data_IF_418381047204
#
_entry.id   IF_418381047204
#
_cell.length_a   1.000
_cell.length_b   1.000
_cell.length_c   1.000
_cell.angle_alpha   90.00
_cell.angle_beta   90.00
_cell.angle_gamma   90.00
#
_symmetry.space_group_name_H-M   'P 1'
#
loop_
_entity.id
_entity.type
_entity.pdbx_description
1 polymer ?
#
# COMPACT_ATOMS: atom_id res chain seq x y z
N UNK A 1 -11.19 -13.93 18.55
CA UNK A 1 -10.63 -14.42 17.44
C UNK A 1 -11.78 -14.79 16.15
N UNK A 2 -12.47 -15.73 16.30
CA UNK A 2 -13.55 -15.65 15.30
C UNK A 2 -14.15 -14.96 14.73
N UNK A 3 -14.98 -13.99 15.58
CA UNK A 3 -15.57 -12.73 14.94
C UNK A 3 -14.64 -12.01 14.02
N UNK A 4 -13.60 -11.68 14.21
CA UNK A 4 -12.41 -10.70 13.37
C UNK A 4 -12.38 -11.78 12.46
N UNK A 5 -12.28 -12.49 12.53
CA UNK A 5 -11.93 -13.65 10.84
C UNK A 5 -12.93 -13.79 10.17
N UNK A 6 -13.71 -13.68 10.59
CA UNK A 6 -15.49 -14.36 9.97
C UNK A 6 -15.78 -12.72 9.18
N UNK A 7 -15.07 -11.47 9.85
CA UNK A 7 -15.39 -10.47 9.32
C UNK A 7 -14.87 -9.68 8.43
N UNK A 8 -13.33 -10.45 8.34
CA UNK A 8 -12.23 -10.07 7.45
C UNK A 8 -12.69 -11.19 6.28
N UNK A 9 -13.40 -12.14 6.54
CA UNK A 9 -13.71 -13.29 5.17
C UNK A 9 -14.72 -12.94 4.36
N UNK A 10 -15.52 -11.87 5.37
CA UNK A 10 -16.91 -11.63 4.43
C UNK A 10 -16.40 -9.96 3.61
N UNK A 11 -15.31 -8.92 4.32
CA UNK A 11 -14.76 -7.96 3.24
C UNK A 11 -14.25 -8.06 2.02
N UNK A 12 -13.16 -9.72 2.52
CA UNK A 12 -12.35 -10.31 1.47
C UNK A 12 -13.37 -9.96 0.29
N UNK A 13 -14.37 -11.08 0.24
CA UNK A 13 -15.22 -11.44 -0.43
C UNK A 13 -15.85 -10.27 -1.35
N UNK A 14 -16.06 -8.77 -0.90
CA UNK A 14 -16.58 -7.61 -1.66
C UNK A 14 -15.83 -7.09 -2.81
N UNK A 15 -16.19 -7.60 -4.31
CA UNK A 15 -15.65 -6.64 -4.95
C UNK A 15 -16.00 -5.47 -5.81
N UNK A 16 -15.28 -4.79 -6.12
CA UNK A 16 -15.70 -3.69 -6.70
C UNK A 16 -15.85 -3.63 -8.52
N UNK A 17 -17.08 -2.77 -8.45
CA UNK A 17 -17.20 -3.00 -10.40
C UNK A 17 -17.29 -5.05 -10.69
N UNK A 18 -17.75 -5.50 -9.75
CA UNK A 18 -17.47 -6.78 -9.78
C UNK A 18 -16.54 -7.79 -10.19
N UNK A 19 -15.56 -6.49 -10.11
CA UNK A 19 -13.90 -6.95 -10.53
C UNK A 19 -12.48 -7.01 -9.56
N UNK A 20 -12.59 -5.82 -9.00
CA UNK A 20 -11.55 -5.47 -8.29
C UNK A 20 -11.71 -6.22 -6.81
N UNK A 21 -11.05 -7.23 -5.87
CA UNK A 21 -11.45 -7.46 -4.61
C UNK A 21 -11.07 -5.99 -3.43
N UNK A 22 -12.47 -5.54 -3.07
CA UNK A 22 -12.45 -4.32 -2.32
C UNK A 22 -11.07 -4.28 -0.97
N UNK A 23 -10.11 -5.16 -0.83
CA UNK A 23 -8.63 -5.24 -0.47
C UNK A 23 -7.81 -4.54 -1.01
N UNK A 24 -7.71 -4.96 -2.55
CA UNK A 24 -6.51 -4.31 -3.34
C UNK A 24 -6.59 -3.09 -3.34
N UNK A 25 -8.20 -2.80 -3.45
CA UNK A 25 -8.22 -1.22 -3.59
C UNK A 25 -8.16 -0.49 -1.79
N UNK A 26 -8.06 -0.89 -0.95
CA UNK A 26 -7.87 -0.52 0.66
C UNK A 26 -6.41 -0.61 0.45
N UNK A 27 -5.62 -1.75 0.09
CA UNK A 27 -4.05 -1.50 0.60
C UNK A 27 -3.36 -0.30 -0.91
N UNK A 28 -4.02 -0.20 -2.22
CA UNK A 28 -3.88 1.09 -2.73
C UNK A 28 -3.87 2.46 -1.88
N UNK A 29 -5.31 2.78 -1.25
CA UNK A 29 -5.59 3.72 -0.70
C UNK A 29 -4.84 3.73 0.29
N UNK A 30 -4.24 3.28 1.09
CA UNK A 30 -3.76 3.19 2.45
C UNK A 30 -1.88 3.17 2.20
N UNK A 31 -1.77 3.00 0.74
CA UNK A 31 0.15 3.21 0.86
C UNK A 31 -0.18 5.30 0.04
N UNK A 32 -1.17 5.45 -0.86
CA UNK A 32 -0.98 6.35 -0.97
C UNK A 32 -1.14 7.46 0.30
N UNK A 33 -2.66 7.50 1.44
CA UNK A 33 -2.85 8.05 2.12
C UNK A 33 -1.50 8.21 2.96
N UNK A 34 -0.37 7.19 3.46
CA UNK A 34 0.67 7.22 4.12
C UNK A 34 1.45 7.76 3.31
N UNK A 35 1.55 7.87 2.13
CA UNK A 35 2.87 8.75 1.21
C UNK A 35 2.35 10.42 1.54
N UNK A 36 0.73 10.84 1.08
CA UNK A 36 0.56 12.01 1.58
C UNK A 36 0.33 12.68 2.81
N UNK A 37 0.38 11.33 3.85
CA UNK A 37 0.73 12.16 5.19
C UNK A 37 2.07 12.21 5.51
N UNK A 38 2.78 11.74 4.98
CA UNK A 38 4.08 11.90 5.06
C UNK A 38 4.36 13.45 4.30
N UNK A 39 4.19 13.67 3.16
CA UNK A 39 4.15 14.74 2.15
C UNK A 39 3.77 16.04 3.21
N UNK A 40 2.35 15.87 3.97
CA UNK A 40 2.02 17.16 4.92
C UNK A 40 2.58 17.38 5.80
N UNK A 41 3.90 16.67 6.41
CA UNK A 41 4.67 16.67 7.15
C UNK A 41 5.89 17.69 6.53
N UNK A 42 6.03 17.72 5.28
CA UNK A 42 7.19 17.85 4.51
C UNK A 42 8.29 17.43 4.58
N UNK A 43 8.06 15.90 4.55
CA UNK A 43 9.29 14.98 4.26
C UNK A 43 9.32 15.00 2.75
N UNK A 44 10.69 14.69 2.27
CA UNK A 44 10.71 14.43 1.48
C UNK A 44 10.29 13.38 -0.01
N UNK A 45 10.13 13.69 -0.96
CA UNK A 45 8.61 12.40 -1.35
C UNK A 45 9.87 10.94 -1.72
N UNK A 46 11.38 10.58 -1.68
CA UNK A 46 11.82 9.79 -1.57
C UNK A 46 11.83 9.48 0.03
N UNK A 47 12.11 9.90 1.02
CA UNK A 47 11.82 9.32 2.35
C UNK A 47 10.41 9.32 2.47
N UNK A 48 9.56 10.28 2.07
CA UNK A 48 7.76 9.47 1.89
C UNK A 48 7.59 8.24 1.30
N UNK A 49 8.25 7.78 0.18
CA UNK A 49 8.39 6.51 -0.57
C UNK A 49 9.01 5.22 0.00
N UNK A 50 10.16 5.95 1.01
CA UNK A 50 10.74 4.94 1.55
C UNK A 50 9.96 4.50 3.27
N UNK A 51 9.36 5.27 3.44
CA UNK A 51 8.75 5.13 4.81
C UNK A 51 7.40 3.95 4.81
N UNK A 52 6.86 4.33 3.28
CA UNK A 52 5.44 3.28 2.82
C UNK A 52 5.96 2.03 2.61
N UNK A 53 7.51 1.61 2.09
CA UNK A 53 7.86 0.40 1.80
C UNK A 53 8.07 -0.42 3.32
N UNK A 54 8.85 0.31 4.29
CA UNK A 54 9.08 0.40 5.17
C UNK A 54 7.65 -0.31 5.87
N UNK A 55 6.90 0.24 6.53
CA UNK A 55 5.61 0.08 6.99
C UNK A 55 4.98 -1.44 6.58
N UNK A 56 4.93 -1.32 5.14
CA UNK A 56 4.33 -2.33 4.55
C UNK A 56 5.62 -3.50 4.63
N UNK A 57 6.18 -3.32 4.30
CA UNK A 57 7.32 -4.47 4.74
C UNK A 57 7.59 -5.27 6.05
N UNK A 58 6.79 -4.45 7.19
CA UNK A 58 7.04 -4.87 8.46
C UNK A 58 5.40 -5.63 8.33
N UNK A 59 4.51 -5.20 8.16
CA UNK A 59 3.27 -5.68 8.06
C UNK A 59 2.90 -6.91 7.88
N UNK A 60 3.43 -6.93 6.25
CA UNK A 60 3.19 -8.20 5.89
C UNK A 60 4.47 -9.17 6.18
N UNK A 61 5.43 -8.98 7.04
CA UNK A 61 6.28 -9.82 7.77
C UNK A 61 5.79 -10.16 8.52
N UNK A 62 4.91 -9.42 9.38
CA UNK A 62 3.86 -9.89 10.61
C UNK A 62 2.97 -10.54 10.32
N UNK A 63 2.27 -9.98 9.42
CA UNK A 63 1.03 -11.52 8.44
C UNK A 63 1.42 -12.72 8.66
N UNK A 64 3.34 -12.86 7.93
CA UNK A 64 3.57 -14.03 7.47
C UNK A 64 4.06 -14.98 8.81
N UNK A 65 4.45 -13.94 9.67
CA UNK A 65 4.36 -15.06 11.08
C UNK A 65 3.08 -15.38 12.26
N UNK A 66 1.76 -14.95 11.49
CA UNK A 66 0.97 -14.86 12.16
C UNK A 66 0.21 -15.74 11.47
N UNK A 67 0.72 -16.43 10.27
CA UNK A 67 0.14 -17.54 9.11
C UNK A 67 -1.53 -17.05 8.72
N UNK A 68 -1.35 -15.92 8.32
CA UNK A 68 -2.83 -15.42 8.37
C UNK A 68 -2.91 -15.42 6.76
N UNK A 69 -1.62 -15.17 6.08
CA UNK A 69 -2.01 -15.01 4.59
C UNK A 69 -0.69 -15.69 3.99
N UNK A 70 -0.88 -16.53 2.85
CA UNK A 70 0.27 -16.97 2.17
C UNK A 70 1.21 -16.06 1.91
N UNK A 71 2.61 -16.37 1.30
CA UNK A 71 3.86 -15.58 1.03
C UNK A 71 3.52 -14.85 -0.31
N UNK A 72 2.44 -15.35 -1.52
CA UNK A 72 2.09 -14.98 -2.22
C UNK A 72 0.78 -13.75 -2.44
N UNK A 73 -0.02 -14.22 -1.81
CA UNK A 73 -0.88 -12.79 -0.91
C UNK A 73 -0.18 -11.72 -0.69
N UNK A 74 0.90 -12.12 0.56
CA UNK A 74 1.72 -11.16 1.83
C UNK A 74 2.87 -9.87 0.33
N UNK A 75 3.19 -10.61 -0.92
CA UNK A 75 3.53 -10.04 -1.95
C UNK A 75 2.67 -9.53 -3.20
N UNK A 76 1.38 -9.91 -3.26
CA UNK A 76 0.20 -9.13 -4.16
C UNK A 76 0.22 -8.08 -3.18
N UNK A 77 -0.30 -7.87 -1.92
CA UNK A 77 -0.90 -6.88 -1.39
C UNK A 77 0.38 -5.35 -1.49
N UNK A 78 1.50 -5.94 -0.93
CA UNK A 78 2.30 -5.13 -0.97
C UNK A 78 2.89 -4.72 -2.54
N UNK A 79 2.91 -5.30 -3.75
CA UNK A 79 3.05 -4.48 -4.74
C UNK A 79 1.88 -3.74 -4.72
N UNK A 80 0.39 -3.57 -4.62
CA UNK A 80 -0.83 -2.82 -4.94
C UNK A 80 -0.36 -1.84 -3.57
N UNK A 81 0.10 -2.11 -2.84
CA UNK A 81 0.36 -1.07 -1.57
C UNK A 81 1.02 -0.13 -2.11
N UNK A 82 2.38 -0.59 -2.61
CA UNK A 82 3.53 0.32 -2.79
C UNK A 82 3.26 1.35 -4.53
N UNK A 83 2.46 0.81 -5.44
CA UNK A 83 2.34 1.31 -6.26
C UNK A 83 1.82 2.67 -6.56
N UNK A 84 0.93 3.40 -6.42
CA UNK A 84 0.62 4.54 -6.28
C UNK A 84 1.49 5.42 -5.90
N UNK A 85 2.34 5.33 -4.32
CA UNK A 85 3.16 6.41 -3.85
C UNK A 85 4.40 6.08 -5.24
N UNK A 86 4.65 5.39 -5.38
CA UNK A 86 5.59 4.64 -6.78
C UNK A 86 5.87 6.12 -7.23
N UNK A 87 4.60 5.56 -8.12
CA UNK A 87 4.27 6.47 -9.34
C UNK A 87 4.14 7.84 -9.10
N UNK A 88 3.33 8.63 -8.20
CA UNK A 88 3.21 9.55 -7.30
C UNK A 88 5.19 10.10 -7.29
N UNK A 89 6.03 9.77 -6.99
CA UNK A 89 7.38 9.67 -6.42
C UNK A 89 7.65 10.03 -8.09
N UNK A 90 7.64 9.27 -8.69
CA UNK A 90 8.44 9.12 -10.65
C UNK A 90 7.96 10.37 -10.94
N UNK A 91 6.48 10.78 -10.76
CA UNK A 91 5.71 12.38 -11.38
C UNK A 91 6.82 13.25 -10.87
N UNK A 92 6.71 13.78 -9.51
CA UNK A 92 7.61 14.27 -9.27
C UNK A 92 9.14 14.73 -9.21
N UNK A 93 9.80 13.16 -9.12
CA UNK A 93 11.14 13.64 -9.98
C UNK A 93 11.31 13.96 -11.67
N UNK A 94 10.09 13.16 -12.14
CA UNK A 94 10.27 13.84 -13.73
C UNK A 94 10.06 15.46 -13.64
N UNK A 95 9.15 16.11 -12.89
CA UNK A 95 8.55 17.97 -13.29
C UNK A 95 10.05 18.30 -12.70
N UNK A 96 10.93 17.76 -11.69
CA UNK A 96 12.28 18.32 -11.16
C UNK A 96 13.20 18.41 -12.31
N UNK A 97 13.26 17.22 -13.03
CA UNK A 97 14.48 17.28 -13.57
C UNK A 97 13.82 18.81 -15.16
N UNK A 98 12.47 18.89 -15.71
CA UNK A 98 12.21 19.32 -16.24
C UNK A 98 12.51 20.79 -16.09
N UNK A 99 12.25 21.39 -15.31
CA UNK A 99 12.91 22.83 -14.33
C UNK A 99 14.41 23.35 -14.18
N UNK A 100 15.05 22.09 -14.11
CA UNK A 100 16.63 21.92 -14.73
C UNK A 100 17.63 22.32 -15.73
N UNK A 101 16.66 22.01 -16.93
CA UNK A 101 16.78 22.41 -18.10
C UNK A 101 16.25 23.25 -18.66
#
# INVERSE_FOLDING_TARGET
MKAYTNLMREINGVKILDTIPLDYFLHMIFGMAIYLIARAFKISSSKSLILVFTIEGIKEFADSFAMTNTIEENIADFVITVSLPLLAFLIEKKKSKVKLN
#
